data_IF_254642275854
#
_entry.id   IF_254642275854
#
_cell.length_a   1.000
_cell.length_b   1.000
_cell.length_c   1.000
_cell.angle_alpha   90.00
_cell.angle_beta   90.00
_cell.angle_gamma   90.00
#
_symmetry.space_group_name_H-M   'P 1'
#
loop_
_entity.id
_entity.type
_entity.pdbx_description
1 polymer ?
#
# COMPACT_ATOMS: atom_id res chain seq x y z
N UNK A 1 -8.95 -27.55 5.94
CA UNK A 1 -7.29 -27.67 4.94
C UNK A 1 -6.66 -26.41 5.18
N UNK A 2 -5.09 -26.75 5.21
CA UNK A 2 -4.43 -26.10 5.84
C UNK A 2 -3.90 -25.07 5.38
N UNK A 3 -3.80 -24.35 6.20
CA UNK A 3 -3.20 -22.32 6.48
C UNK A 3 -1.61 -22.74 6.01
N UNK A 4 -1.42 -22.24 4.74
CA UNK A 4 0.05 -22.00 4.43
C UNK A 4 0.83 -20.94 4.88
N UNK A 5 0.87 -21.19 6.13
CA UNK A 5 1.90 -20.29 7.28
C UNK A 5 3.33 -20.17 6.92
N UNK A 6 3.99 -19.40 5.84
CA UNK A 6 5.07 -19.07 5.69
C UNK A 6 5.50 -18.56 6.84
N UNK A 7 6.50 -19.23 7.75
CA UNK A 7 7.33 -18.91 8.85
C UNK A 7 8.30 -17.96 8.41
N UNK A 8 8.83 -16.80 8.55
CA UNK A 8 9.78 -16.31 8.12
C UNK A 8 9.77 -15.11 7.57
N UNK A 9 8.62 -14.30 6.74
CA UNK A 9 8.21 -12.92 6.36
C UNK A 9 8.04 -12.02 7.47
N UNK A 10 8.67 -11.56 7.93
CA UNK A 10 8.18 -10.68 9.07
C UNK A 10 6.76 -9.86 9.31
N UNK A 11 6.06 -9.73 10.35
CA UNK A 11 4.93 -9.55 10.33
C UNK A 11 4.59 -7.78 9.99
N UNK A 12 5.44 -7.64 9.68
CA UNK A 12 5.70 -5.85 9.01
C UNK A 12 5.51 -6.14 7.05
N UNK A 13 6.35 -7.26 6.42
CA UNK A 13 6.24 -7.13 5.55
C UNK A 13 4.59 -7.74 5.08
N UNK A 14 4.03 -8.90 5.71
CA UNK A 14 2.38 -8.83 5.22
C UNK A 14 1.73 -7.69 5.15
N UNK A 15 1.73 -6.50 6.72
CA UNK A 15 1.13 -5.65 6.72
C UNK A 15 1.40 -5.10 5.86
N UNK A 16 2.36 -5.01 5.17
CA UNK A 16 2.76 -3.81 4.13
C UNK A 16 2.44 -3.89 3.21
N UNK A 17 2.00 -5.38 2.33
CA UNK A 17 1.30 -6.40 1.31
C UNK A 17 -0.49 -5.62 1.10
N UNK A 18 -1.21 -5.84 1.94
CA UNK A 18 -1.94 -5.47 2.66
C UNK A 18 -2.34 -3.85 2.27
N UNK A 19 -1.43 -3.70 3.06
CA UNK A 19 -1.73 -2.16 2.94
C UNK A 19 -1.63 -0.98 1.74
N UNK A 20 -0.53 -1.69 1.18
CA UNK A 20 -0.23 -1.17 -0.29
C UNK A 20 -1.64 -1.34 -1.60
N UNK A 21 -2.30 -2.72 -1.38
CA UNK A 21 -3.18 -3.00 -1.78
C UNK A 21 -4.34 -2.16 -1.89
N UNK A 22 -4.98 -1.77 -0.11
CA UNK A 22 -5.68 -0.98 -0.13
C UNK A 22 -5.88 0.45 -0.52
N UNK A 23 -4.35 1.09 -0.72
CA UNK A 23 -4.23 2.27 -1.18
C UNK A 23 -4.23 2.44 -2.76
N UNK A 24 -3.94 1.09 -3.40
CA UNK A 24 -4.04 0.98 -4.84
C UNK A 24 -5.57 1.38 -5.27
N UNK A 25 -6.30 0.19 -4.62
CA UNK A 25 -7.32 0.51 -4.72
C UNK A 25 -8.72 1.31 -4.52
N UNK A 26 -8.03 2.35 -3.20
CA UNK A 26 -8.47 3.51 -3.13
C UNK A 26 -8.42 4.55 -4.48
N UNK A 27 -6.91 4.74 -4.84
CA UNK A 27 -6.85 5.31 -5.55
C UNK A 27 -7.33 5.00 -6.81
N UNK A 28 -7.28 3.63 -7.24
CA UNK A 28 -7.88 3.21 -8.99
C UNK A 28 -9.61 3.32 -8.24
N UNK A 29 -10.82 3.77 -7.26
CA UNK A 29 -11.90 4.26 -7.22
C UNK A 29 -11.94 5.53 -7.54
N UNK A 30 -10.77 6.04 -7.55
CA UNK A 30 -10.92 7.60 -7.84
C UNK A 30 -10.94 8.61 -6.56
N UNK A 31 -10.60 7.66 -5.54
CA UNK A 31 -10.96 8.93 -3.99
C UNK A 31 -10.28 10.12 -3.98
N UNK A 32 -10.26 11.25 -4.05
CA UNK A 32 -9.50 11.88 -3.53
C UNK A 32 -8.44 12.04 -2.54
N UNK A 33 -7.57 10.93 -1.82
CA UNK A 33 -7.21 10.95 -0.52
C UNK A 33 -6.02 12.20 -0.33
N UNK A 34 -6.43 12.60 0.52
CA UNK A 34 -5.00 13.77 0.81
C UNK A 34 -3.98 13.77 0.53
N UNK A 35 -3.32 15.09 0.36
CA UNK A 35 -1.86 14.85 0.50
C UNK A 35 -0.80 14.62 1.69
N UNK A 36 -1.47 15.25 2.88
CA UNK A 36 -1.06 14.57 4.18
C UNK A 36 -1.40 12.89 4.65
N UNK A 37 -2.06 12.44 4.43
CA UNK A 37 -2.40 11.17 3.89
C UNK A 37 -1.49 10.06 2.94
N UNK A 38 -1.31 10.42 2.21
CA UNK A 38 -0.41 10.40 0.39
C UNK A 38 0.92 10.24 1.27
N UNK A 39 1.46 11.32 2.08
CA UNK A 39 2.94 11.44 3.04
C UNK A 39 3.00 10.23 4.01
N UNK A 40 1.68 9.86 4.67
CA UNK A 40 1.87 8.90 5.55
C UNK A 40 2.02 7.47 5.62
N UNK A 41 1.56 7.42 4.08
CA UNK A 41 1.65 5.75 3.17
C UNK A 41 3.18 6.01 2.67
N UNK A 42 3.98 7.29 2.33
CA UNK A 42 4.98 6.96 1.66
C UNK A 42 6.19 6.72 2.97
N UNK A 43 5.78 7.47 4.13
CA UNK A 43 6.72 7.42 5.61
C UNK A 43 6.38 5.68 6.11
N UNK A 44 5.36 5.65 5.67
CA UNK A 44 5.39 3.60 5.98
C UNK A 44 5.54 3.02 5.19
N UNK A 45 4.86 3.19 3.84
CA UNK A 45 5.98 2.26 2.96
C UNK A 45 6.91 2.69 1.93
N UNK A 46 7.41 3.57 2.30
CA UNK A 46 8.51 3.74 1.52
C UNK A 46 8.14 3.73 0.09
N UNK A 47 9.33 3.86 -1.08
CA UNK A 47 8.68 3.64 -2.60
C UNK A 47 7.99 2.97 -3.36
N UNK A 48 7.46 1.98 -2.00
CA UNK A 48 6.06 1.24 -2.74
C UNK A 48 5.03 2.10 -2.69
N UNK A 49 4.76 2.71 -2.09
CA UNK A 49 3.93 3.90 -1.64
C UNK A 49 3.53 4.47 -2.68
N UNK A 50 5.14 5.30 -2.65
CA UNK A 50 5.20 6.34 -3.80
C UNK A 50 5.02 6.00 -5.33
N UNK A 51 5.12 5.14 -5.72
CA UNK A 51 5.32 4.82 -7.40
C UNK A 51 3.79 4.19 -7.21
N UNK A 52 2.98 3.65 -6.33
CA UNK A 52 1.27 3.45 -6.19
C UNK A 52 1.00 4.66 -6.36
N UNK A 53 1.15 5.62 -5.61
CA UNK A 53 0.78 7.46 -6.10
C UNK A 53 0.63 8.36 -7.15
N UNK A 54 2.30 8.16 -7.45
CA UNK A 54 2.50 8.48 -8.96
C UNK A 54 1.59 7.79 -10.43
N UNK A 55 1.51 6.67 -10.03
CA UNK A 55 1.14 5.87 -11.16
C UNK A 55 -0.42 5.76 -11.17
N UNK A 56 -1.48 6.71 -10.35
CA UNK A 56 -2.77 7.05 -10.37
C UNK A 56 -2.77 8.57 -10.08
N UNK A 57 -1.75 9.18 -9.84
CA UNK A 57 -1.85 10.73 -10.12
C UNK A 57 -1.49 11.12 -11.59
N UNK A 58 -1.08 10.36 -12.22
CA UNK A 58 -1.08 10.70 -13.99
C UNK A 58 -1.74 10.39 -14.76
N UNK A 59 -3.27 9.86 -13.98
CA UNK A 59 -4.42 9.47 -15.09
C UNK A 59 -5.29 10.36 -14.60
#
# INVERSE_FOLDING_TARGET
>A
MNENHKPGVSREQRISDEGLNRLQKQLQSGVRISEPVLQQWIKRYGDAAKNIIQKYRKQ
#
